data_IF_054007593430
#
_entry.id   IF_054007593430
#
_cell.length_a   1.000
_cell.length_b   1.000
_cell.length_c   1.000
_cell.angle_alpha   90.00
_cell.angle_beta   90.00
_cell.angle_gamma   90.00
#
_symmetry.space_group_name_H-M   'P 1'
#
loop_
_entity.id
_entity.type
_entity.pdbx_description
1 polymer ?
#
# COMPACT_ATOMS: atom_id res chain seq x y z
N UNK A 1 4.52 -13.21 -13.90
CA UNK A 1 3.37 -11.93 -14.10
C UNK A 1 4.10 -11.07 -12.67
N UNK A 2 4.51 -9.96 -13.26
CA UNK A 2 5.19 -8.75 -12.21
C UNK A 2 3.18 -8.40 -11.57
N UNK A 3 3.53 -8.40 -10.12
CA UNK A 3 2.53 -7.74 -9.14
C UNK A 3 2.82 -6.80 -8.58
N UNK A 4 2.18 -5.31 -8.96
CA UNK A 4 2.00 -4.70 -7.96
C UNK A 4 1.04 -4.42 -6.56
N UNK A 5 1.50 -3.93 -5.77
CA UNK A 5 0.39 -3.55 -4.36
C UNK A 5 0.08 -2.46 -3.86
N UNK A 6 -0.56 -1.63 -3.70
CA UNK A 6 -0.75 -0.29 -2.73
C UNK A 6 0.25 -0.26 -1.56
N UNK A 7 0.27 0.66 -1.00
CA UNK A 7 0.83 0.81 0.40
C UNK A 7 0.28 0.85 1.21
N UNK A 8 -1.18 0.87 1.29
CA UNK A 8 -2.09 0.34 1.89
C UNK A 8 -1.97 -1.05 2.04
N UNK A 9 -2.04 -1.76 1.05
CA UNK A 9 -2.10 -3.28 1.19
C UNK A 9 -0.71 -3.65 1.76
N UNK A 10 0.21 -3.31 1.38
CA UNK A 10 1.69 -3.21 1.86
C UNK A 10 1.62 -3.21 3.52
N UNK A 11 1.36 -2.53 3.81
CA UNK A 11 0.74 -1.66 5.35
C UNK A 11 0.18 -2.81 5.99
N UNK A 12 -0.81 -3.30 5.39
CA UNK A 12 -1.95 -4.40 6.33
C UNK A 12 -1.06 -5.43 6.05
N UNK A 13 -0.42 -6.17 5.04
CA UNK A 13 0.45 -7.28 4.68
C UNK A 13 1.77 -7.40 6.16
N UNK A 14 2.28 -6.36 5.85
CA UNK A 14 3.36 -6.23 7.23
C UNK A 14 2.85 -6.13 9.05
N UNK A 15 1.46 -5.84 8.62
CA UNK A 15 0.81 -5.28 9.88
C UNK A 15 1.23 -4.33 10.87
N UNK A 16 1.66 -3.47 9.77
CA UNK A 16 1.96 -1.16 9.86
C UNK A 16 0.76 -0.72 9.35
N UNK A 17 1.03 0.67 10.36
CA UNK A 17 0.34 1.56 9.72
C UNK A 17 0.91 2.42 8.83
N UNK A 18 -0.46 2.63 7.99
CA UNK A 18 -0.34 3.39 6.60
C UNK A 18 1.15 4.16 6.60
N UNK A 19 1.37 4.93 7.68
CA UNK A 19 2.10 6.38 8.18
C UNK A 19 3.61 5.31 8.36
N UNK A 20 4.12 4.04 8.78
CA UNK A 20 4.96 3.66 9.31
C UNK A 20 5.52 3.44 7.78
N UNK A 21 4.30 2.50 6.82
CA UNK A 21 4.65 2.33 5.75
C UNK A 21 5.19 3.52 4.57
N UNK A 22 4.48 4.58 5.21
CA UNK A 22 4.65 5.52 4.62
C UNK A 22 6.37 6.29 4.40
N UNK A 23 6.88 6.02 6.15
CA UNK A 23 8.29 6.46 6.55
C UNK A 23 9.17 5.61 6.18
N UNK A 24 8.89 4.14 5.72
CA UNK A 24 9.54 3.25 4.96
C UNK A 24 9.97 3.51 3.55
N UNK A 25 8.46 4.10 3.07
CA UNK A 25 9.03 4.03 1.41
C UNK A 25 9.86 5.61 1.52
N UNK A 26 9.73 6.46 2.24
CA UNK A 26 10.60 7.41 2.60
C UNK A 26 11.45 7.46 2.31
N UNK A 27 12.05 6.40 3.36
CA UNK A 27 13.55 5.95 3.73
C UNK A 27 13.82 5.65 2.75
N UNK A 28 13.29 4.86 1.83
CA UNK A 28 14.13 3.92 0.79
C UNK A 28 13.92 2.22 1.09
N UNK A 29 13.98 2.09 1.88
CA UNK A 29 13.48 0.56 2.43
C UNK A 29 12.10 -0.02 1.57
N UNK A 30 12.03 0.06 1.01
CA UNK A 30 10.64 -0.69 0.22
C UNK A 30 11.36 -0.56 -1.00
N UNK A 31 11.98 -2.17 -1.39
CA UNK A 31 12.61 -2.01 -2.64
C UNK A 31 11.49 -2.20 -3.94
N UNK A 32 11.34 -1.58 -4.89
CA UNK A 32 10.68 -1.74 -6.23
C UNK A 32 9.73 -0.77 -6.16
N UNK A 33 9.55 0.55 -5.35
CA UNK A 33 8.35 1.19 -5.47
C UNK A 33 8.55 2.45 -5.82
N UNK A 34 7.53 3.04 -6.04
CA UNK A 34 7.69 4.13 -7.16
C UNK A 34 6.18 4.18 -7.14
N UNK A 35 5.81 6.02 -7.15
CA UNK A 35 4.62 6.81 -7.03
C UNK A 35 4.52 7.41 -8.61
N UNK A 36 3.14 6.64 -9.05
CA UNK A 36 2.39 6.83 -9.83
C UNK A 36 2.19 8.41 -10.38
N UNK A 37 1.42 8.97 -11.17
CA UNK A 37 1.23 10.19 -11.77
C UNK A 37 0.31 10.86 -10.32
N UNK A 38 -1.04 9.68 -10.27
CA UNK A 38 -2.10 9.60 -9.65
C UNK A 38 -1.94 10.01 -7.97
N UNK A 39 -0.63 10.33 -7.75
CA UNK A 39 0.19 10.22 -6.37
C UNK A 39 0.24 8.78 -5.67
N UNK A 40 -0.56 7.68 -6.23
CA UNK A 40 -0.81 6.80 -5.90
C UNK A 40 0.64 5.91 -5.93
N UNK A 41 0.87 5.18 -4.53
CA UNK A 41 2.53 4.58 -4.04
C UNK A 41 2.02 3.05 -4.65
N UNK A 42 2.75 2.62 -5.23
CA UNK A 42 2.75 1.50 -6.20
C UNK A 42 3.62 0.72 -5.31
N UNK A 43 3.62 -0.75 -4.81
CA UNK A 43 5.09 -1.58 -4.70
C UNK A 43 4.98 -3.13 -5.72
N UNK A 44 5.96 -3.07 -6.69
CA UNK A 44 6.41 -4.29 -6.73
C UNK A 44 6.33 -5.57 -6.22
N UNK A 45 5.61 -6.45 -5.74
CA UNK A 45 6.17 -7.62 -5.08
C UNK A 45 6.35 -8.88 -6.52
N UNK A 46 7.57 -8.94 -5.91
CA UNK A 46 8.59 -10.00 -6.51
C UNK A 46 7.79 -11.13 -5.98
N UNK A 47 6.56 -11.50 -6.20
CA UNK A 47 6.26 -12.85 -5.20
C UNK A 47 5.95 -14.39 -6.10
N UNK A 48 6.72 -14.99 -5.57
CA UNK A 48 6.15 -16.21 -5.69
C UNK A 48 5.17 -17.21 -4.74
N UNK A 49 4.62 -16.51 -4.38
CA UNK A 49 3.38 -16.81 -3.19
C UNK A 49 2.17 -15.93 -3.48
N UNK A 50 1.29 -16.44 -4.48
CA UNK A 50 0.22 -15.94 -4.08
C UNK A 50 -0.81 -15.23 -3.23
N UNK A 51 -0.64 -14.49 -2.91
CA UNK A 51 -1.42 -13.58 -1.98
C UNK A 51 -2.64 -12.92 -2.47
N UNK A 52 -3.67 -13.78 -2.32
CA UNK A 52 -4.87 -13.53 -2.75
C UNK A 52 -5.55 -12.58 -2.17
N UNK A 53 -5.35 -11.24 -2.57
CA UNK A 53 -5.84 -9.99 -2.22
C UNK A 53 -7.64 -9.95 -2.15
N UNK A 54 -8.32 -10.84 -1.95
CA UNK A 54 -9.69 -10.36 -1.92
C UNK A 54 -10.20 -9.72 -0.73
N UNK A 55 -10.60 -8.39 -1.07
CA UNK A 55 -11.58 -7.31 -0.32
C UNK A 55 -10.82 -6.57 1.61
N UNK A 56 -10.50 -5.49 0.71
CA UNK A 56 -10.89 -4.33 1.69
C UNK A 56 -11.08 -3.37 0.81
N UNK A 57 -12.66 -2.60 0.75
CA UNK A 57 -12.60 -1.13 0.48
C UNK A 57 -12.99 -0.65 2.09
N UNK A 58 -11.72 0.49 2.26
CA UNK A 58 -12.18 1.12 3.52
C UNK A 58 -12.54 2.73 3.02
N UNK A 59 -13.71 2.45 3.18
CA UNK A 59 -14.88 3.84 3.28
C UNK A 59 -14.79 4.54 4.41
N UNK A 60 -14.11 5.67 4.36
CA UNK A 60 -14.20 6.68 5.86
C UNK A 60 -15.24 7.84 5.02
N UNK A 61 -16.18 7.96 5.29
CA UNK A 61 -17.59 8.61 5.53
C UNK A 61 -17.04 9.76 6.58
N UNK A 62 -16.12 11.10 5.89
CA UNK A 62 -16.33 12.04 7.25
C UNK A 62 -17.07 12.49 7.57
N UNK A 63 -17.98 12.86 8.94
CA UNK A 63 -19.59 13.42 9.71
C UNK A 63 -18.48 15.00 9.12
N UNK A 64 -19.57 15.38 8.30
CA UNK A 64 -19.87 16.89 8.64
C UNK A 64 -20.85 17.35 9.73
N UNK A 65 -19.40 17.70 10.84
CA UNK A 65 -20.42 18.22 11.96
C UNK A 65 -20.80 19.47 11.88
N UNK A 66 -21.94 20.55 11.61
CA UNK A 66 -22.76 21.54 11.42
C UNK A 66 -21.54 22.37 11.67
#
# INVERSE_FOLDING_TARGET
MKKYIKLCDYAKNHSVTYRTAWNRFNAGKIPNSFKNENGQILIEIINNKDIDLKKVAIYARVSSNS
#
